data_IF_677401029117
#
_entry.id   IF_677401029117
#
_cell.length_a   1.000
_cell.length_b   1.000
_cell.length_c   1.000
_cell.angle_alpha   90.00
_cell.angle_beta   90.00
_cell.angle_gamma   90.00
#
_symmetry.space_group_name_H-M   'P 1'
#
loop_
_entity.id
_entity.type
_entity.pdbx_description
1 polymer ?
#
# COMPACT_ATOMS: atom_id res chain seq x y z
N UNK A 1 -10.38 21.80 -0.58
CA UNK A 1 -9.55 21.10 -1.11
C UNK A 1 -7.88 20.77 -1.32
N UNK A 2 -8.06 22.23 -2.21
CA UNK A 2 -6.03 22.88 -1.90
C UNK A 2 -5.30 22.50 -0.57
N UNK A 3 -6.32 23.20 0.67
CA UNK A 3 -5.64 23.04 1.88
C UNK A 3 -5.14 21.71 2.43
N UNK A 4 -6.46 20.66 2.23
CA UNK A 4 -5.75 19.00 2.64
C UNK A 4 -4.67 18.62 1.81
N UNK A 5 -4.48 19.34 0.57
CA UNK A 5 -3.49 18.29 -0.21
C UNK A 5 -2.52 18.84 0.24
N UNK A 6 -1.98 19.79 0.61
CA UNK A 6 -0.95 20.47 1.15
C UNK A 6 -0.40 20.42 2.63
N UNK A 7 -1.05 20.53 3.15
CA UNK A 7 -1.17 19.61 4.43
C UNK A 7 -0.87 18.12 4.43
N UNK A 8 -1.24 17.56 3.48
CA UNK A 8 -0.58 15.90 3.23
C UNK A 8 0.72 15.99 2.87
N UNK A 9 0.75 16.88 1.88
CA UNK A 9 1.97 16.58 1.53
C UNK A 9 3.36 17.41 2.64
N UNK A 10 3.18 18.37 2.95
CA UNK A 10 3.71 19.08 4.41
C UNK A 10 4.12 18.19 5.53
N UNK A 11 3.04 16.89 5.33
CA UNK A 11 3.23 15.93 6.29
C UNK A 11 4.02 14.58 6.37
N UNK A 12 4.28 14.92 4.67
CA UNK A 12 4.76 13.44 4.24
C UNK A 12 6.42 14.23 4.49
N UNK A 13 6.59 15.24 4.00
CA UNK A 13 7.66 15.34 3.99
C UNK A 13 8.45 15.82 5.05
N UNK A 14 7.86 15.61 6.41
CA UNK A 14 8.33 15.54 7.71
C UNK A 14 8.71 14.68 7.72
N UNK A 15 8.14 13.12 7.57
CA UNK A 15 8.65 11.70 8.17
C UNK A 15 10.20 11.41 7.60
N UNK A 16 10.66 12.57 6.82
CA UNK A 16 12.32 11.82 6.87
C UNK A 16 13.38 12.43 7.89
N UNK A 17 12.79 13.50 9.11
CA UNK A 17 13.09 13.27 10.67
C UNK A 17 12.52 12.41 11.47
N UNK A 18 12.11 11.12 10.91
CA UNK A 18 11.88 10.32 11.73
C UNK A 18 10.50 10.09 13.12
N UNK A 19 10.81 10.17 14.30
CA UNK A 19 9.69 10.10 14.99
C UNK A 19 9.27 11.35 15.67
N UNK A 20 10.58 12.38 15.47
CA UNK A 20 10.29 13.57 15.96
C UNK A 20 9.19 14.35 14.52
N UNK A 21 9.95 13.83 13.48
CA UNK A 21 8.79 14.15 12.54
C UNK A 21 7.19 13.52 12.16
N UNK A 22 7.21 12.76 12.85
CA UNK A 22 6.00 12.01 12.63
C UNK A 22 5.17 12.68 13.23
N UNK A 23 5.35 12.69 14.66
CA UNK A 23 4.78 13.65 15.47
C UNK A 23 4.25 15.02 14.98
N UNK A 24 4.92 15.78 14.46
CA UNK A 24 4.68 17.32 13.45
C UNK A 24 4.00 16.71 12.59
N UNK A 25 3.76 15.28 11.70
CA UNK A 25 2.96 15.28 10.59
C UNK A 25 1.83 15.07 11.23
N UNK A 26 1.90 14.05 12.50
CA UNK A 26 0.34 13.95 12.86
C UNK A 26 -0.66 15.16 13.34
N UNK A 27 -0.24 15.63 13.53
CA UNK A 27 -0.74 17.23 13.70
C UNK A 27 -1.04 18.30 12.71
N UNK A 28 -0.30 17.55 11.24
CA UNK A 28 -0.95 18.21 10.37
C UNK A 28 -1.80 17.39 9.51
N UNK A 29 -1.98 16.12 9.29
CA UNK A 29 -2.83 15.42 9.00
C UNK A 29 -4.25 15.00 9.73
N UNK A 30 -3.88 15.79 11.18
CA UNK A 30 -5.54 15.47 11.96
C UNK A 30 -6.19 16.81 11.71
N UNK A 31 -5.42 17.75 11.20
CA UNK A 31 -6.14 19.13 11.01
C UNK A 31 -6.92 18.48 9.40
N UNK A 32 -6.26 17.99 8.30
CA UNK A 32 -6.87 17.47 7.39
C UNK A 32 -7.98 16.65 7.81
N UNK A 33 -8.23 15.75 8.32
CA UNK A 33 -9.27 14.65 9.31
C UNK A 33 -9.87 15.33 9.68
N UNK A 34 -9.64 16.85 10.28
CA UNK A 34 -11.12 17.90 10.70
C UNK A 34 -11.79 18.70 9.38
N UNK A 35 -11.06 18.55 8.56
CA UNK A 35 -11.51 19.08 7.23
C UNK A 35 -12.35 18.32 6.27
N UNK A 36 -12.03 16.93 6.31
CA UNK A 36 -12.71 16.26 5.33
C UNK A 36 -12.11 15.08 6.42
N UNK A 37 -13.11 14.42 7.18
CA UNK A 37 -13.28 12.94 7.74
C UNK A 37 -13.32 11.90 7.50
N UNK A 38 -13.64 12.04 5.49
CA UNK A 38 -14.14 11.35 4.74
C UNK A 38 -12.75 10.93 3.60
N UNK A 39 -11.61 11.55 3.93
CA UNK A 39 -10.42 11.20 2.70
C UNK A 39 -9.68 10.21 2.89
N UNK A 40 -9.53 9.29 1.83
CA UNK A 40 -8.55 8.04 2.14
C UNK A 40 -7.31 8.40 2.17
N UNK A 41 -6.83 9.86 1.62
CA UNK A 41 -5.56 9.99 1.27
C UNK A 41 -4.64 10.42 2.91
N UNK A 42 -6.00 11.03 3.78
CA UNK A 42 -5.68 11.41 4.56
C UNK A 42 -5.34 10.00 5.91
N UNK A 43 -6.28 9.58 5.93
CA UNK A 43 -6.23 7.98 6.58
C UNK A 43 -4.76 7.32 6.19
N UNK A 44 -4.00 7.35 4.91
CA UNK A 44 -3.25 6.69 4.31
C UNK A 44 -2.15 7.37 5.17
N UNK A 45 -1.91 8.57 5.11
CA UNK A 45 -0.67 9.20 5.31
C UNK A 45 -0.87 9.37 7.16
N UNK A 46 -1.90 8.57 7.82
CA UNK A 46 -1.75 8.38 9.32
C UNK A 46 -0.99 7.02 9.59
N UNK A 47 -1.38 6.37 8.60
CA UNK A 47 -0.77 4.79 8.36
C UNK A 47 0.56 4.53 8.07
N UNK A 48 1.16 5.50 7.47
CA UNK A 48 2.86 6.05 7.53
C UNK A 48 3.28 6.29 8.64
N UNK A 49 3.13 7.53 9.13
CA UNK A 49 2.93 8.28 10.10
C UNK A 49 3.14 7.19 11.82
N UNK A 50 1.84 5.88 12.09
CA UNK A 50 1.96 5.03 12.71
C UNK A 50 2.51 3.89 12.62
N UNK A 51 2.82 3.69 11.42
CA UNK A 51 4.28 2.73 11.29
C UNK A 51 5.59 3.22 11.51
N UNK A 52 5.65 4.53 11.43
CA UNK A 52 7.19 5.20 12.22
C UNK A 52 7.26 5.52 13.58
N UNK A 53 6.21 5.34 14.32
CA UNK A 53 6.02 5.12 15.70
C UNK A 53 5.44 4.14 16.31
N UNK A 54 5.51 3.08 15.35
CA UNK A 54 5.14 1.52 15.54
C UNK A 54 4.07 1.48 16.35
N UNK A 55 2.74 1.90 16.11
CA UNK A 55 1.55 1.92 17.01
C UNK A 55 0.95 1.46 15.82
N UNK A 56 0.38 0.13 16.62
CA UNK A 56 -0.14 -1.47 15.56
C UNK A 56 -1.34 -0.67 15.60
N UNK A 57 -2.11 -0.60 17.22
CA UNK A 57 -4.05 -0.22 16.77
C UNK A 57 -4.32 0.69 15.87
N UNK A 58 -3.87 1.97 16.00
CA UNK A 58 -3.59 2.85 15.00
C UNK A 58 -3.68 2.94 13.48
N UNK A 59 -2.72 2.18 13.40
CA UNK A 59 -2.41 1.73 12.34
C UNK A 59 -4.02 0.88 11.48
N UNK A 60 -4.31 -0.06 12.37
CA UNK A 60 -5.60 -0.49 11.92
C UNK A 60 -6.56 -0.34 11.60
N UNK A 61 -6.83 1.05 12.81
CA UNK A 61 -8.20 1.52 12.71
C UNK A 61 -8.01 2.62 11.62
N UNK A 62 -6.61 2.99 10.97
CA UNK A 62 -6.61 4.02 10.02
C UNK A 62 -6.69 3.20 8.24
N UNK A 63 -6.49 2.10 8.73
CA UNK A 63 -6.49 1.38 7.32
C UNK A 63 -7.92 0.77 7.16
N UNK A 64 -8.56 0.54 8.61
CA UNK A 64 -10.10 0.13 8.24
C UNK A 64 -10.76 1.66 8.05
N UNK A 65 -10.38 2.42 8.22
CA UNK A 65 -11.05 3.77 7.66
C UNK A 65 -11.18 4.16 6.36
N UNK A 66 -9.41 3.90 6.14
CA UNK A 66 -9.01 4.45 4.95
C UNK A 66 -9.62 3.78 3.51
N UNK A 67 -9.64 1.76 3.52
CA UNK A 67 -10.70 1.14 3.36
C UNK A 67 -12.23 1.59 2.73
N UNK A 68 -12.99 1.44 4.13
CA UNK A 68 -14.32 2.02 4.08
C UNK A 68 -14.57 3.13 3.58
N UNK A 69 -13.84 4.49 3.50
CA UNK A 69 -14.03 5.46 2.62
C UNK A 69 -13.52 5.01 1.37
N UNK A 70 -13.18 4.21 0.76
CA UNK A 70 -12.44 4.17 -0.71
C UNK A 70 -13.69 3.12 -0.85
N UNK A 71 -13.95 2.38 -0.47
CA UNK A 71 -15.33 1.33 -0.91
C UNK A 71 -16.60 1.73 -1.18
N UNK A 72 -16.69 2.89 -0.22
CA UNK A 72 -17.95 3.85 -0.37
C UNK A 72 -17.59 5.00 -1.68
N UNK A 73 -16.41 5.91 -2.45
CA UNK A 73 -16.29 6.64 -3.00
C UNK A 73 -16.23 5.50 -4.64
N UNK A 74 -15.72 4.38 -4.23
CA UNK A 74 -15.99 3.24 -5.77
C UNK A 74 -16.72 2.30 -5.13
N UNK A 75 -18.06 2.15 -5.45
CA UNK A 75 -19.00 1.49 -4.99
C UNK A 75 -18.92 -0.07 -6.28
N UNK A 76 -18.13 0.35 -7.12
CA UNK A 76 -18.33 -0.66 -8.68
C UNK A 76 -16.61 0.20 -8.95
N UNK A 77 -16.20 -1.09 -8.71
CA UNK A 77 -14.12 -1.03 -9.60
C UNK A 77 -14.17 -0.39 -10.74
N UNK A 78 -13.32 -0.32 -11.81
CA UNK A 78 -13.13 0.47 -12.57
C UNK A 78 -12.33 -0.39 -13.09
N UNK A 79 -12.22 -0.63 -14.87
CA UNK A 79 -11.43 -2.12 -14.98
C UNK A 79 -9.59 -1.76 -15.14
N UNK A 80 -9.31 -0.52 -14.83
CA UNK A 80 -7.96 0.08 -14.60
C UNK A 80 -7.81 0.99 -13.63
N UNK A 81 -7.32 1.81 -13.06
CA UNK A 81 -7.11 3.08 -12.71
C UNK A 81 -5.49 3.26 -13.21
N UNK A 82 -5.46 4.72 -13.16
CA UNK A 82 -4.26 5.66 -13.73
C UNK A 82 -3.21 5.41 -12.40
N UNK A 83 -2.29 5.59 -12.28
CA UNK A 83 -1.20 5.52 -11.03
C UNK A 83 -0.80 7.17 -11.17
N UNK A 84 -0.87 7.79 -12.10
CA UNK A 84 -0.70 9.37 -11.55
C UNK A 84 -1.60 10.12 -11.00
N UNK A 85 -2.47 9.56 -11.23
CA UNK A 85 -4.05 10.03 -10.45
C UNK A 85 -3.74 10.39 -8.35
N UNK A 86 -4.12 11.12 -8.02
CA UNK A 86 -3.87 11.06 -6.52
C UNK A 86 -4.38 10.31 -5.74
N UNK A 87 -6.04 10.58 -6.38
CA UNK A 87 -7.40 9.68 -5.46
C UNK A 87 -6.97 8.23 -5.74
N UNK A 88 -6.78 7.92 -6.80
CA UNK A 88 -6.30 6.56 -7.18
C UNK A 88 -5.38 6.17 -6.63
N UNK A 89 -4.24 6.52 -6.54
CA UNK A 89 -2.99 6.25 -5.54
C UNK A 89 -3.64 5.79 -4.48
N UNK A 90 -4.72 7.18 -3.44
CA UNK A 90 -4.97 6.70 -2.19
C UNK A 90 -5.94 5.52 -1.76
N UNK A 91 -6.51 5.20 -2.98
CA UNK A 91 -8.13 4.46 -3.23
C UNK A 91 -7.31 3.04 -3.38
N UNK A 92 -6.40 2.69 -3.93
CA UNK A 92 -5.07 1.58 -4.14
C UNK A 92 -4.78 1.05 -3.09
N UNK A 93 -3.76 2.38 -2.64
CA UNK A 93 -2.82 2.15 -1.21
C UNK A 93 -3.83 1.85 -0.06
N UNK A 94 -5.21 2.35 -0.38
CA UNK A 94 -5.95 1.23 1.05
C UNK A 94 -6.22 -0.05 0.90
N UNK A 95 -6.81 -0.38 0.08
CA UNK A 95 -6.64 -1.48 -0.52
C UNK A 95 -5.47 -2.59 -0.69
N UNK A 96 -4.07 -2.52 -0.55
CA UNK A 96 -3.26 -2.75 -0.14
C UNK A 96 -2.91 -2.89 1.69
N UNK A 97 -2.86 -1.70 2.17
CA UNK A 97 -2.91 -2.09 3.36
C UNK A 97 -4.04 -2.69 4.19
N UNK A 98 -4.72 -3.06 3.49
CA UNK A 98 -6.08 -4.01 3.87
C UNK A 98 -5.73 -5.22 3.96
N UNK A 99 -5.04 -5.47 2.47
CA UNK A 99 -4.79 -7.08 2.25
C UNK A 99 -3.13 -7.48 2.96
N UNK A 100 -1.89 -6.39 3.48
CA UNK A 100 -0.70 -6.73 4.00
C UNK A 100 -1.14 -7.92 5.28
N UNK A 101 -2.21 -7.13 6.19
CA UNK A 101 -2.58 -7.90 7.40
C UNK A 101 -2.67 -9.17 7.11
N UNK A 102 -3.69 -9.47 6.50
CA UNK A 102 -4.09 -11.03 5.71
C UNK A 102 -3.37 -11.95 5.25
N UNK A 103 -2.17 -11.31 4.44
CA UNK A 103 -0.90 -11.96 4.19
C UNK A 103 -0.07 -12.22 5.52
N UNK A 104 0.20 -11.44 6.11
CA UNK A 104 1.19 -11.55 7.74
C UNK A 104 0.55 -12.62 8.40
N UNK A 105 -0.86 -12.62 8.39
CA UNK A 105 -1.75 -13.95 9.09
C UNK A 105 -1.85 -14.99 8.62
N UNK A 106 -1.74 -15.35 7.37
CA UNK A 106 -1.32 -16.45 6.24
C UNK A 106 -3.16 -16.60 5.94
N UNK A 107 -3.81 -15.51 5.98
CA UNK A 107 -4.96 -15.48 5.51
C UNK A 107 -5.20 -15.38 3.89
N UNK A 108 -4.29 -16.80 3.30
CA UNK A 108 -4.12 -16.18 2.44
C UNK A 108 -5.35 -15.69 0.75
N UNK A 109 -6.34 -16.56 0.82
CA UNK A 109 -7.52 -16.19 0.28
C UNK A 109 -7.59 -15.05 0.40
N UNK A 110 -7.95 -14.41 1.22
CA UNK A 110 -8.35 -12.78 1.36
C UNK A 110 -7.66 -11.99 0.53
N UNK A 111 -6.06 -12.20 1.54
CA UNK A 111 -4.93 -11.49 0.59
C UNK A 111 -4.29 -11.32 -1.02
N UNK A 112 -4.87 -12.71 -1.28
CA UNK A 112 -4.80 -12.77 -3.13
C UNK A 112 -5.97 -12.31 -3.72
N UNK A 113 -7.06 -12.51 -3.16
CA UNK A 113 -8.36 -11.44 -3.77
C UNK A 113 -8.24 -9.58 -3.71
N UNK A 114 -7.53 -9.53 -2.91
CA UNK A 114 -7.36 -7.88 -2.35
C UNK A 114 -6.11 -7.38 -3.84
N UNK A 115 -5.03 -8.53 -3.62
CA UNK A 115 -3.43 -8.00 -4.61
C UNK A 115 -4.04 -8.45 -6.01
N UNK A 116 -4.63 -9.32 -6.74
CA UNK A 116 -5.03 -9.49 -7.67
C UNK A 116 -6.41 -8.21 -8.73
N UNK A 117 -7.01 -7.63 -7.30
CA UNK A 117 -7.78 -7.05 -7.60
C UNK A 117 -6.55 -5.46 -7.64
N UNK A 118 -5.64 -5.13 -6.94
CA UNK A 118 -4.78 -3.86 -7.42
C UNK A 118 -4.04 -4.33 -8.71
N UNK A 119 -3.56 -5.78 -9.18
CA UNK A 119 -2.79 -5.83 -10.33
C UNK A 119 -3.71 -5.58 -11.01
N UNK A 120 -4.92 -6.15 -11.43
CA UNK A 120 -6.05 -5.63 -12.59
C UNK A 120 -6.47 -4.17 -12.38
N UNK A 121 -6.09 -3.61 -11.45
CA UNK A 121 -6.47 -2.05 -11.20
C UNK A 121 -5.03 -1.14 -11.68
N UNK A 122 -3.83 -1.70 -11.27
CA UNK A 122 -2.85 -0.82 -11.67
C UNK A 122 -1.79 -1.64 -12.58
N UNK A 123 -2.14 -1.82 -13.92
CA UNK A 123 -1.59 -3.26 -14.51
C UNK A 123 -0.17 -2.88 -14.66
N UNK A 124 0.73 -1.70 -14.76
CA UNK A 124 1.85 -1.28 -14.43
C UNK A 124 2.86 -1.82 -13.00
N UNK A 125 1.59 -2.29 -12.25
CA UNK A 125 2.28 -2.29 -10.92
C UNK A 125 3.16 -1.83 -10.44
N UNK A 126 2.68 -0.27 -10.48
CA UNK A 126 3.98 0.89 -9.70
C UNK A 126 3.75 0.32 -8.41
N UNK A 127 2.52 0.13 -7.82
CA UNK A 127 3.26 -0.35 -6.09
C UNK A 127 3.59 -1.84 -5.74
N UNK A 128 4.28 -2.31 -6.56
CA UNK A 128 5.21 -3.77 -6.87
C UNK A 128 4.15 -4.81 -5.72
N UNK A 129 3.21 -5.06 -5.86
CA UNK A 129 2.22 -5.82 -5.49
C UNK A 129 2.29 -7.44 -5.70
N UNK A 130 2.95 -7.21 -6.99
CA UNK A 130 3.53 -8.52 -7.43
C UNK A 130 4.52 -9.61 -6.87
N UNK A 131 5.40 -8.79 -5.98
CA UNK A 131 6.09 -9.53 -5.13
C UNK A 131 5.82 -10.17 -3.92
N UNK A 132 4.23 -9.52 -3.18
CA UNK A 132 4.20 -9.61 -2.19
C UNK A 132 2.89 -10.58 -2.25
N UNK A 133 2.49 -10.87 -3.37
CA UNK A 133 1.40 -11.72 -4.13
C UNK A 133 2.19 -12.86 -4.65
N UNK A 134 3.50 -12.94 -5.41
CA UNK A 134 4.10 -13.99 -5.24
C UNK A 134 4.44 -14.80 -3.80
N UNK A 135 5.27 -13.66 -2.92
CA UNK A 135 5.13 -14.59 -1.63
C UNK A 135 4.40 -15.01 -0.98
N UNK A 136 2.89 -14.86 -1.20
CA UNK A 136 1.72 -15.51 -0.73
C UNK A 136 1.69 -16.52 -1.38
N UNK A 137 1.72 -16.79 -2.76
CA UNK A 137 1.36 -17.95 -3.27
C UNK A 137 2.66 -19.40 -2.95
N UNK A 138 3.77 -18.30 -2.61
CA UNK A 138 4.88 -19.33 -2.13
C UNK A 138 5.39 -19.70 -0.76
N UNK A 139 4.19 -19.38 0.23
CA UNK A 139 3.78 -19.79 1.53
C UNK A 139 4.77 -18.78 2.31
N UNK A 140 5.36 -17.17 1.75
CA UNK A 140 6.44 -16.62 2.50
C UNK A 140 5.52 -15.08 3.01
N UNK A 141 5.65 -14.77 4.41
CA UNK A 141 4.91 -13.71 4.45
C UNK A 141 5.73 -12.50 4.15
N UNK A 142 5.43 -11.40 4.38
CA UNK A 142 6.10 -9.99 3.88
C UNK A 142 7.26 -9.76 4.62
N UNK A 143 7.73 -10.09 5.45
CA UNK A 143 9.27 -9.93 6.29
C UNK A 143 9.83 -10.60 4.98
N UNK A 144 10.12 -12.17 4.94
CA UNK A 144 11.17 -12.69 3.93
C UNK A 144 11.20 -11.40 2.60
N UNK A 145 9.75 -11.53 1.64
CA UNK A 145 9.64 -10.29 1.19
C UNK A 145 10.99 -9.16 0.77
N UNK A 146 10.68 -8.53 2.18
CA UNK A 146 10.94 -7.30 2.67
C UNK A 146 12.51 -7.67 2.46
N UNK A 147 13.03 -8.96 3.31
CA UNK A 147 14.25 -8.95 3.66
C UNK A 147 15.11 -9.16 1.82
N UNK A 148 14.16 -9.82 1.02
CA UNK A 148 14.70 -10.21 -0.90
C UNK A 148 14.97 -8.43 -1.22
N UNK A 149 14.31 -7.75 -0.60
CA UNK A 149 14.44 -6.58 -1.32
C UNK A 149 15.67 -6.04 -0.73
N UNK A 150 15.96 -5.99 0.60
CA UNK A 150 17.55 -5.45 1.46
C UNK A 150 18.13 -5.93 0.69
N UNK A 151 18.35 -7.12 0.43
CA UNK A 151 19.29 -8.19 -0.20
C UNK A 151 19.86 -7.68 -1.24
N UNK A 152 18.28 -7.09 -2.00
CA UNK A 152 18.82 -6.72 -3.49
C UNK A 152 19.34 -5.21 -3.77
N UNK A 153 18.30 -4.61 -2.90
CA UNK A 153 19.33 -2.99 -2.65
C UNK A 153 20.72 -2.96 -2.50
N UNK A 154 21.07 -3.72 -0.97
CA UNK A 154 23.02 -3.82 -0.63
C UNK A 154 23.43 -4.83 -2.17
N UNK A 155 23.42 -5.04 -3.24
CA UNK A 155 23.85 -5.65 -3.96
C UNK A 155 23.70 -5.68 -5.24
N UNK A 156 22.65 -4.68 -5.43
CA UNK A 156 21.93 -4.09 -6.59
C UNK A 156 21.07 -5.10 -7.47
N UNK A 157 20.78 -6.46 -6.99
CA UNK A 157 20.38 -7.31 -8.01
C UNK A 157 18.90 -7.85 -7.43
N UNK A 158 17.83 -7.52 -8.23
CA UNK A 158 16.38 -8.21 -7.91
C UNK A 158 15.99 -9.32 -8.39
N UNK A 159 17.23 -10.31 -8.79
CA UNK A 159 16.45 -11.60 -9.69
C UNK A 159 16.29 -12.83 -8.31
N UNK A 160 16.26 -12.57 -6.81
CA UNK A 160 15.80 -13.66 -6.08
C UNK A 160 14.16 -13.09 -6.33
N UNK A 161 13.93 -11.85 -6.41
CA UNK A 161 12.51 -11.26 -6.33
C UNK A 161 11.94 -12.01 -8.05
N UNK A 162 12.72 -10.86 -9.10
CA UNK A 162 11.89 -11.55 -10.28
C UNK A 162 11.78 -12.95 -10.62
N UNK A 163 12.55 -13.89 -10.03
CA UNK A 163 12.92 -15.41 -10.20
C UNK A 163 11.46 -15.81 -9.56
N UNK A 164 11.24 -14.90 -7.95
CA UNK A 164 10.20 -15.76 -7.34
C UNK A 164 8.72 -15.24 -8.16
N UNK A 165 8.31 -14.31 -8.60
CA UNK A 165 7.31 -13.54 -9.44
C UNK A 165 7.36 -14.36 -10.79
N UNK A 166 8.39 -14.68 -11.82
CA UNK A 166 8.66 -15.73 -12.72
C UNK A 166 7.90 -16.93 -12.22
N UNK A 167 8.59 -17.80 -11.02
CA UNK A 167 8.06 -18.90 -10.75
C UNK A 167 6.64 -19.48 -10.20
N UNK A 168 6.20 -18.25 -9.51
CA UNK A 168 4.81 -17.78 -9.03
C UNK A 168 3.77 -17.95 -10.33
N UNK A 169 4.25 -16.60 -11.32
CA UNK A 169 3.55 -16.13 -12.06
C UNK A 169 2.78 -17.56 -13.29
N UNK A 170 4.31 -18.35 -13.54
CA UNK A 170 4.23 -19.82 -14.17
C UNK A 170 3.00 -20.36 -13.63
N UNK A 171 2.93 -20.15 -12.61
CA UNK A 171 1.75 -21.61 -11.97
C UNK A 171 0.28 -21.04 -11.60
N UNK A 172 0.26 -19.38 -11.45
CA UNK A 172 -0.73 -19.11 -10.70
C UNK A 172 -1.44 -17.86 -11.87
N UNK A 173 -0.57 -17.83 -13.31
CA UNK A 173 -1.09 -16.71 -13.52
C UNK A 173 -1.80 -15.57 -13.01
N UNK A 174 -1.23 -14.60 -12.61
CA UNK A 174 -1.87 -13.56 -11.57
C UNK A 174 -1.14 -12.37 -12.10
N UNK A 175 -0.16 -11.95 -13.04
CA UNK A 175 0.36 -11.01 -13.70
C UNK A 175 0.79 -10.83 -14.83
N UNK A 176 0.90 -9.74 -15.76
CA UNK A 176 0.82 -9.93 -17.17
C UNK A 176 2.25 -8.71 -17.14
N UNK A 177 3.19 -8.76 -16.99
CA UNK A 177 4.17 -7.98 -17.61
C UNK A 177 3.51 -6.89 -18.66
N UNK A 178 3.81 -5.58 -18.29
CA UNK A 178 3.47 -4.30 -19.37
C UNK A 178 4.45 -4.77 -20.09
N UNK A 179 3.97 -4.33 -21.79
CA UNK A 179 4.88 -4.44 -22.82
C UNK A 179 5.31 -2.54 -22.74
N UNK A 180 6.19 -2.08 -22.98
CA UNK A 180 6.79 -0.77 -23.17
C UNK A 180 6.96 -0.51 -24.70
#
# INVERSE_FOLDING_TARGET
>A
MKDIDNLYYDAMELLDDGRSGAKKAEKLLLKAVAIDPHSPQTYIGLVQIYGVIKNKKKIEECVKKAYTETVKKIPVWPKTMFWGDMDNRAYMRAVQYRADPYADKGEKEKAIELYRLLLRLNPNDNQGVRYTLSGVYAGIGGEKINEMFDEGNAKQNWDKLENLVKEQNTKHKFWKEPKY
#
